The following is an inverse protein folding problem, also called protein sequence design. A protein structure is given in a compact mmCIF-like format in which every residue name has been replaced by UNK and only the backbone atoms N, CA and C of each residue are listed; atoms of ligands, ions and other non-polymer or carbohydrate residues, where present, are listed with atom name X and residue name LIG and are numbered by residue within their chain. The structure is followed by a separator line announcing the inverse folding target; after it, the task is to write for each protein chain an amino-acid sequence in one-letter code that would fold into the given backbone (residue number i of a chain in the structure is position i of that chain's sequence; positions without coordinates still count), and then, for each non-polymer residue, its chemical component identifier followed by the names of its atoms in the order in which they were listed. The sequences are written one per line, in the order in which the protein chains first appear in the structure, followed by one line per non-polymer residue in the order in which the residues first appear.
data_IF_240405422998
#
_entry.id   IF_240405422998
#
_cell.length_a   1.000
_cell.length_b   1.000
_cell.length_c   1.000
_cell.angle_alpha   90.00
_cell.angle_beta   90.00
_cell.angle_gamma   90.00
#
_symmetry.space_group_name_H-M   'P 1'
#
loop_
_entity.id
_entity.type
_entity.pdbx_description
1 polymer ?
#
# COMPACT_ATOMS: atom_id res chain seq x y z
N UNK A 1 45.65 -22.07 -5.56
CA UNK A 1 45.68 -22.13 -4.74
C UNK A 1 44.02 -21.43 -4.94
N UNK A 2 42.83 -21.95 -5.11
CA UNK A 2 41.29 -21.60 -5.36
C UNK A 2 41.01 -20.29 -4.47
N UNK A 3 41.17 -19.30 -4.73
CA UNK A 3 40.56 -17.90 -4.58
C UNK A 3 38.81 -17.86 -4.19
N UNK A 4 38.74 -18.10 -2.57
CA UNK A 4 37.49 -17.89 -2.24
C UNK A 4 37.82 -16.07 -1.99
N UNK A 5 36.46 -15.46 -2.15
CA UNK A 5 35.98 -14.42 -2.03
C UNK A 5 35.57 -14.06 -0.02
N UNK A 6 35.65 -12.89 0.73
CA UNK A 6 35.79 -13.05 1.82
C UNK A 6 34.08 -13.16 2.38
N UNK A 7 33.03 -12.92 1.87
CA UNK A 7 31.96 -13.14 1.44
C UNK A 7 30.86 -14.40 1.66
N UNK A 8 31.70 -14.99 0.56
CA UNK A 8 31.75 -16.47 0.40
C UNK A 8 31.75 -17.43 1.83
N UNK A 9 33.25 -16.84 2.30
CA UNK A 9 33.52 -17.48 3.31
C UNK A 9 33.06 -17.44 4.27
N UNK A 10 32.46 -16.03 4.65
CA UNK A 10 31.41 -15.76 5.75
C UNK A 10 30.04 -16.34 5.61
N UNK A 11 29.72 -16.47 4.68
CA UNK A 11 28.38 -17.16 4.21
C UNK A 11 28.70 -18.52 4.95
N UNK A 12 29.44 -19.69 4.55
CA UNK A 12 29.67 -20.68 4.88
C UNK A 12 30.05 -20.90 6.65
N UNK A 13 30.77 -20.13 6.66
CA UNK A 13 31.06 -20.33 8.24
C UNK A 13 29.99 -19.93 9.35
N UNK A 14 29.57 -18.75 9.30
CA UNK A 14 28.77 -17.46 10.10
C UNK A 14 27.62 -17.49 9.76
N UNK A 15 26.93 -17.43 8.63
CA UNK A 15 25.95 -17.45 8.41
C UNK A 15 24.88 -18.24 8.44
N UNK A 16 25.57 -19.00 7.63
CA UNK A 16 25.04 -20.86 7.64
C UNK A 16 24.25 -21.55 9.35
N UNK A 17 25.40 -21.09 10.26
CA UNK A 17 25.20 -21.35 11.48
C UNK A 17 24.40 -20.25 12.28
N UNK A 18 24.32 -19.13 12.04
CA UNK A 18 23.23 -18.57 12.68
C UNK A 18 21.68 -18.71 11.87
N UNK A 19 21.19 -19.22 10.67
CA UNK A 19 20.44 -19.12 10.04
C UNK A 19 20.14 -20.77 10.26
N UNK A 20 20.22 -21.68 10.57
CA UNK A 20 20.04 -23.32 10.79
C UNK A 20 19.18 -23.15 11.91
N UNK A 21 18.90 -22.18 12.91
CA UNK A 21 17.95 -22.62 13.95
C UNK A 21 16.93 -22.52 13.36
N UNK A 22 16.31 -22.04 12.34
CA UNK A 22 15.27 -21.82 11.67
C UNK A 22 14.63 -23.11 10.45
N UNK A 23 15.54 -24.26 10.34
CA UNK A 23 15.57 -24.91 9.55
C UNK A 23 15.92 -26.11 9.81
N UNK A 24 15.28 -27.17 9.30
CA UNK A 24 15.44 -28.83 9.70
C UNK A 24 16.05 -29.61 8.97
N UNK A 25 16.87 -28.27 7.45
CA UNK A 25 17.94 -29.07 7.10
C UNK A 25 19.02 -27.79 6.41
N UNK A 26 20.45 -27.98 6.37
CA UNK A 26 21.28 -27.38 6.07
C UNK A 26 21.18 -27.05 4.91
N UNK A 27 20.98 -27.69 4.00
CA UNK A 27 20.51 -26.95 2.42
C UNK A 27 19.36 -26.41 2.34
N UNK A 28 18.37 -26.28 3.09
CA UNK A 28 17.02 -25.45 2.88
C UNK A 28 17.65 -23.95 3.86
N UNK A 29 18.65 -24.13 4.52
CA UNK A 29 19.24 -22.33 4.28
C UNK A 29 19.28 -21.74 3.23
N UNK A 30 18.21 -20.26 3.22
CA UNK A 30 18.58 -19.22 2.02
C UNK A 30 20.31 -19.09 1.15
N UNK A 31 20.36 -19.14 -0.05
CA UNK A 31 21.47 -18.87 -0.52
C UNK A 31 21.15 -18.05 -1.45
N UNK A 32 21.81 -17.19 -1.94
CA UNK A 32 22.07 -16.11 -3.63
C UNK A 32 22.28 -17.02 -4.49
N UNK A 33 21.82 -16.87 -5.51
CA UNK A 33 21.41 -17.56 -6.78
C UNK A 33 22.49 -16.76 -7.61
N UNK A 34 21.49 -15.63 -8.43
CA UNK A 34 22.70 -14.44 -9.12
C UNK A 34 22.42 -12.94 -8.50
N UNK A 35 23.17 -12.10 -9.02
CA UNK A 35 22.96 -10.84 -8.67
C UNK A 35 22.40 -10.39 -10.34
N UNK A 36 21.34 -9.72 -10.81
CA UNK A 36 21.63 -9.07 -12.27
C UNK A 36 22.00 -7.58 -11.89
N UNK A 37 22.44 -6.89 -12.55
CA UNK A 37 22.44 -4.92 -13.54
C UNK A 37 21.86 -5.08 -14.78
N UNK A 38 20.60 -3.81 -14.28
CA UNK A 38 20.46 -3.65 -15.48
C UNK A 38 20.22 -2.05 -15.48
N UNK A 39 20.93 -1.62 -17.16
CA UNK A 39 20.62 0.28 -16.71
C UNK A 39 19.49 0.36 -18.27
N UNK A 40 18.72 0.87 -17.89
CA UNK A 40 17.96 1.27 -19.01
C UNK A 40 17.95 2.91 -19.80
N UNK A 41 18.76 2.75 -20.83
CA UNK A 41 18.89 3.88 -21.79
C UNK A 41 17.77 4.51 -22.59
N UNK A 42 16.72 5.03 -21.75
CA UNK A 42 15.59 4.96 -22.78
C UNK A 42 16.00 6.46 -23.84
N UNK A 43 16.12 7.21 -23.43
CA UNK A 43 15.57 8.47 -24.10
C UNK A 43 17.11 8.82 -25.44
N UNK A 44 17.84 7.83 -25.55
CA UNK A 44 19.58 8.13 -26.25
C UNK A 44 19.71 6.57 -26.88
N UNK A 45 18.70 5.88 -26.82
CA UNK A 45 18.74 4.38 -27.56
C UNK A 45 18.92 4.80 -29.00
N UNK A 46 19.31 6.40 -29.95
CA UNK A 46 19.59 6.95 -31.34
C UNK A 46 21.31 6.38 -31.00
N UNK A 47 21.74 7.09 -30.26
CA UNK A 47 23.15 7.66 -30.03
C UNK A 47 24.10 6.17 -30.22
N UNK A 48 24.47 5.18 -30.49
CA UNK A 48 25.15 4.47 -30.53
C UNK A 48 26.05 4.32 -29.61
N UNK A 49 27.17 6.06 -29.51
CA UNK A 49 28.21 5.74 -28.83
C UNK A 49 27.94 5.54 -27.37
N UNK A 50 26.46 6.40 -26.59
CA UNK A 50 26.11 6.76 -25.49
C UNK A 50 26.18 5.09 -24.61
N UNK A 51 25.38 4.10 -25.86
CA UNK A 51 25.07 2.55 -25.41
C UNK A 51 26.72 1.92 -24.96
N UNK A 52 27.90 2.23 -25.81
CA UNK A 52 29.07 1.62 -26.12
C UNK A 52 29.65 2.31 -24.56
N UNK A 53 29.77 3.19 -24.40
CA UNK A 53 30.35 3.70 -22.99
C UNK A 53 29.58 3.46 -22.10
N UNK A 54 28.20 3.35 -21.97
CA UNK A 54 27.36 2.95 -20.84
C UNK A 54 28.07 1.46 -20.74
N UNK A 55 27.87 -0.12 -21.86
CA UNK A 55 28.66 -0.90 -21.78
C UNK A 55 29.84 -1.10 -21.34
N UNK A 56 30.95 -0.20 -21.27
CA UNK A 56 32.30 -0.01 -20.65
C UNK A 56 32.38 0.09 -19.27
N UNK A 57 31.36 0.99 -19.12
CA UNK A 57 31.19 1.18 -17.38
C UNK A 57 30.57 0.61 -16.35
N UNK A 58 29.33 -0.03 -16.90
CA UNK A 58 29.04 -1.64 -16.54
C UNK A 58 30.07 -2.84 -16.60
N UNK A 59 30.63 -2.53 -17.61
CA UNK A 59 31.80 -3.81 -17.17
C UNK A 59 32.65 -3.54 -16.60
N UNK A 60 33.19 -2.20 -16.04
CA UNK A 60 33.99 -1.71 -15.20
C UNK A 60 33.97 -2.49 -13.89
N UNK A 61 32.72 -1.97 -13.49
CA UNK A 61 31.73 -2.52 -12.37
C UNK A 61 31.63 -3.93 -12.11
N UNK A 62 31.09 -4.65 -13.07
CA UNK A 62 30.98 -5.93 -13.06
C UNK A 62 32.09 -6.65 -12.90
N UNK A 63 33.14 -6.34 -13.41
CA UNK A 63 33.96 -7.35 -13.92
C UNK A 63 34.14 -7.98 -15.37
N UNK A 64 32.79 -8.25 -15.60
CA UNK A 64 32.11 -9.04 -16.96
C UNK A 64 31.75 -8.20 -18.11
N UNK A 65 32.19 -8.65 -18.88
CA UNK A 65 31.37 -7.58 -20.14
C UNK A 65 30.26 -7.42 -20.33
N UNK A 66 29.37 -6.44 -20.02
CA UNK A 66 28.04 -6.31 -20.21
C UNK A 66 27.38 -7.02 -21.59
N UNK A 67 25.98 -7.07 -21.98
CA UNK A 67 25.37 -7.46 -22.50
C UNK A 67 24.41 -6.01 -23.20
N UNK A 68 24.94 -5.78 -24.42
CA UNK A 68 23.26 -4.96 -25.06
C UNK A 68 21.58 -5.56 -25.50
N UNK A 69 21.15 -5.36 -24.30
CA UNK A 69 19.64 -5.13 -24.48
C UNK A 69 18.69 -4.61 -25.77
N UNK A 70 18.46 -5.72 -26.55
CA UNK A 70 17.15 -4.88 -27.87
C UNK A 70 16.16 -5.02 -27.46
N UNK A 71 15.31 -4.20 -28.21
CA UNK A 71 14.15 -4.11 -28.12
C UNK A 71 13.55 -5.00 -29.10
N UNK A 72 12.37 -5.98 -28.68
CA UNK A 72 11.46 -6.98 -28.90
C UNK A 72 10.49 -6.35 -29.86
N UNK A 73 10.06 -5.47 -29.53
CA UNK A 73 9.05 -4.84 -30.14
C UNK A 73 8.99 -3.13 -30.22
N UNK A 74 7.88 -2.91 -31.45
CA UNK A 74 7.83 -1.59 -32.05
C UNK A 74 6.75 -1.23 -31.12
N UNK A 75 7.57 0.13 -30.42
CA UNK A 75 6.67 1.02 -29.63
C UNK A 75 6.72 2.08 -29.91
N UNK A 76 5.42 3.09 -30.96
CA UNK A 76 5.69 4.65 -31.04
C UNK A 76 5.54 5.24 -29.73
N UNK A 77 4.91 5.53 -28.88
CA UNK A 77 5.20 6.16 -28.44
C UNK A 77 6.92 6.50 -27.47
N UNK A 78 7.27 5.16 -27.07
CA UNK A 78 8.97 5.23 -27.01
C UNK A 78 9.78 5.96 -28.17
N UNK A 79 9.13 5.78 -29.80
CA UNK A 79 10.18 5.71 -30.66
C UNK A 79 10.85 4.81 -30.55
N UNK A 80 10.85 3.62 -30.37
CA UNK A 80 11.84 2.50 -30.14
C UNK A 80 11.27 1.77 -31.12
N UNK A 81 12.14 1.05 -32.03
CA UNK A 81 12.12 0.05 -33.03
C UNK A 81 12.83 -1.24 -33.19
N UNK A 82 11.80 -2.39 -33.22
CA UNK A 82 12.18 -3.42 -33.23
C UNK A 82 13.50 -3.59 -33.30
N UNK A 83 15.07 -4.50 -32.38
CA UNK A 83 16.14 -4.58 -33.17
C UNK A 83 16.72 -3.44 -32.39
N UNK A 84 16.11 -2.10 -31.96
CA UNK A 84 17.10 -0.92 -32.03
C UNK A 84 17.65 -1.83 -29.96
N UNK A 85 18.97 -0.89 -29.96
CA UNK A 85 19.23 -1.18 -28.59
C UNK A 85 18.75 -0.21 -27.28
N UNK A 86 18.28 -0.63 -26.26
CA UNK A 86 17.48 0.02 -25.32
C UNK A 86 18.55 0.17 -24.04
N UNK A 87 19.62 -1.21 -23.72
CA UNK A 87 19.60 -0.95 -22.50
C UNK A 87 20.73 -1.74 -22.57
N UNK A 88 21.57 -1.81 -21.48
CA UNK A 88 22.63 -2.55 -20.92
C UNK A 88 22.46 -3.52 -20.17
N UNK A 89 22.64 -4.67 -20.01
CA UNK A 89 22.55 -5.95 -18.57
C UNK A 89 23.58 -6.74 -18.10
N UNK A 90 24.13 -7.52 -17.32
CA UNK A 90 24.90 -7.80 -16.81
C UNK A 90 24.30 -8.81 -15.57
N UNK A 91 24.50 -10.70 -15.76
CA UNK A 91 24.51 -11.57 -14.81
C UNK A 91 25.54 -11.72 -14.20
N UNK A 92 25.91 -11.69 -12.81
CA UNK A 92 27.06 -12.14 -11.70
C UNK A 92 26.57 -13.33 -11.28
N UNK A 93 27.10 -14.28 -11.53
CA UNK A 93 26.89 -15.85 -10.68
C UNK A 93 28.38 -15.82 -10.17
N UNK A 94 28.54 -16.89 -8.84
CA UNK A 94 29.60 -17.37 -8.38
C UNK A 94 30.13 -16.59 -7.79
N UNK A 95 31.66 -16.98 -7.76
CA UNK A 95 32.91 -15.77 -7.02
C UNK A 95 32.27 -14.36 -7.30
N UNK A 96 31.87 -13.73 -8.73
CA UNK A 96 32.01 -12.31 -8.91
C UNK A 96 30.67 -12.00 -8.36
N UNK A 97 29.75 -12.31 -8.15
CA UNK A 97 28.40 -12.38 -7.29
C UNK A 97 29.12 -12.29 -6.10
N UNK A 98 29.67 -12.50 -5.06
CA UNK A 98 30.02 -12.28 -3.63
C UNK A 98 30.93 -10.92 -3.94
N UNK A 99 32.08 -10.53 -4.94
CA UNK A 99 32.56 -9.50 -4.79
C UNK A 99 31.87 -8.40 -5.19
N UNK A 100 31.20 -8.48 -6.25
CA UNK A 100 30.33 -7.33 -6.48
C UNK A 100 29.27 -6.81 -5.26
N UNK A 101 28.29 -7.99 -4.31
CA UNK A 101 27.85 -7.63 -2.98
C UNK A 101 28.53 -6.94 -2.04
N UNK A 102 29.97 -7.61 -2.02
CA UNK A 102 30.76 -6.71 -0.89
C UNK A 102 31.10 -5.76 -1.35
N UNK A 103 31.90 -5.37 -2.43
CA UNK A 103 31.97 -3.75 -3.28
C UNK A 103 30.33 -3.14 -2.70
N UNK A 104 29.58 -3.17 -2.99
CA UNK A 104 28.48 -2.60 -3.21
C UNK A 104 28.35 -2.11 -1.60
N UNK A 105 28.41 -3.07 -0.91
CA UNK A 105 27.80 -2.82 0.45
C UNK A 105 29.02 -2.18 1.32
N UNK A 106 30.13 -2.33 0.87
CA UNK A 106 31.63 -1.97 1.67
C UNK A 106 32.27 -0.09 1.62
N UNK A 107 31.41 -0.05 -0.15
CA UNK A 107 32.28 0.90 -0.92
C UNK A 107 31.42 1.88 -1.13
N UNK A 108 30.45 0.87 -2.12
CA UNK A 108 29.56 2.14 -2.91
C UNK A 108 28.15 2.55 -1.86
N UNK A 109 27.02 2.06 -1.39
CA UNK A 109 26.31 2.48 -0.59
C UNK A 109 26.83 3.91 0.36
N UNK A 110 27.85 3.41 1.44
CA UNK A 110 28.43 4.53 1.88
C UNK A 110 28.39 5.81 0.92
N UNK A 111 29.04 6.14 -0.27
CA UNK A 111 28.86 7.07 -1.38
C UNK A 111 27.80 7.52 -1.64
N UNK A 112 26.70 6.72 -1.85
CA UNK A 112 25.30 7.27 -2.44
C UNK A 112 24.54 8.27 -1.36
N UNK A 113 24.55 9.53 -2.24
CA UNK A 113 24.43 11.23 -1.92
C UNK A 113 22.72 10.53 -1.26
N UNK A 114 22.75 11.16 0.21
CA UNK A 114 21.72 11.49 1.23
C UNK A 114 21.31 10.08 1.36
N UNK A 115 22.16 8.54 2.20
CA UNK A 115 22.26 7.48 2.53
C UNK A 115 21.66 7.36 3.87
N UNK A 116 20.48 7.00 3.32
CA UNK A 116 19.85 6.69 5.06
C UNK A 116 18.69 5.17 4.92
N UNK A 117 20.05 4.42 4.77
CA UNK A 117 19.91 3.01 4.24
C UNK A 117 18.94 2.66 3.29
N UNK A 118 18.68 1.30 2.47
CA UNK A 118 18.37 0.54 1.73
C UNK A 118 16.68 0.23 2.52
N UNK A 119 15.76 0.53 1.47
CA UNK A 119 14.40 -0.03 1.99
C UNK A 119 13.83 -1.35 2.11
N UNK A 120 13.07 -1.33 3.07
CA UNK A 120 12.22 -2.92 3.03
C UNK A 120 11.97 -2.88 2.22
N UNK A 121 10.96 -2.00 1.59
CA UNK A 121 10.03 -2.20 0.44
C UNK A 121 10.40 -2.29 -1.22
N UNK A 122 11.67 -2.95 -1.10
CA UNK A 122 12.33 -3.65 -2.18
C UNK A 122 12.27 -5.24 -2.59
N UNK A 123 11.81 -5.86 -1.47
CA UNK A 123 11.26 -7.14 -1.68
C UNK A 123 9.65 -7.28 -2.73
N UNK A 124 10.13 -8.46 -3.57
CA UNK A 124 9.14 -8.56 -4.47
C UNK A 124 8.29 -9.70 -4.25
N UNK A 125 7.79 -9.94 -3.00
CA UNK A 125 7.03 -11.07 -2.38
C UNK A 125 7.11 -12.60 -2.85
N UNK A 126 8.28 -12.61 -3.16
CA UNK A 126 8.80 -14.25 -3.46
C UNK A 126 10.89 -14.13 -3.17
N UNK A 127 10.91 -13.41 -2.27
CA UNK A 127 12.42 -13.40 -1.49
C UNK A 127 12.93 -12.83 -2.31
N UNK A 128 13.10 -11.90 -3.68
CA UNK A 128 13.90 -11.14 -4.11
C UNK A 128 14.30 -10.02 -4.04
N UNK A 129 15.36 -9.70 -4.14
CA UNK A 129 15.59 -7.69 -3.72
C UNK A 129 15.79 -7.40 -4.60
N UNK A 130 15.03 -5.87 -5.12
CA UNK A 130 15.76 -4.60 -6.44
C UNK A 130 15.74 -3.30 -5.79
N UNK A 131 17.31 -2.72 -5.75
CA UNK A 131 17.34 -1.80 -5.35
C UNK A 131 17.90 -0.86 -6.67
N UNK A 132 17.06 0.02 -6.77
CA UNK A 132 17.46 1.06 -8.12
C UNK A 132 18.55 1.94 -7.06
N UNK A 133 19.59 2.70 -8.20
CA UNK A 133 21.07 3.52 -8.11
C UNK A 133 20.21 4.60 -8.87
N UNK A 134 20.51 5.89 -8.29
CA UNK A 134 19.93 7.11 -9.39
C UNK A 134 21.20 7.38 -10.07
N UNK A 135 22.41 7.06 -10.02
CA UNK A 135 23.63 7.24 -10.26
C UNK A 135 24.64 6.68 -9.73
N UNK A 136 25.47 5.87 -11.58
CA UNK A 136 26.27 5.04 -11.46
C UNK A 136 27.85 5.58 -11.01
N UNK A 137 27.98 7.04 -10.74
CA UNK A 137 29.61 7.67 -10.17
C UNK A 137 29.66 7.26 -9.01
N UNK A 138 29.04 6.77 -7.92
CA UNK A 138 28.96 5.64 -6.88
C UNK A 138 29.98 4.87 -6.81
N UNK A 139 29.96 3.95 -7.88
CA UNK A 139 30.93 2.86 -7.95
C UNK A 139 32.46 3.88 -8.13
N UNK A 140 33.69 3.20 -7.59
CA UNK A 140 34.83 3.50 -8.03
C UNK A 140 35.71 3.08 -8.83
N UNK A 141 35.74 2.62 -9.62
CA UNK A 141 36.02 1.62 -10.86
C UNK A 141 35.76 2.84 -11.91
N UNK A 142 34.44 3.76 -11.92
CA UNK A 142 34.09 4.58 -12.89
C UNK A 142 34.72 6.10 -12.84
N UNK A 143 35.80 6.12 -14.06
CA UNK A 143 36.26 7.45 -14.01
C UNK A 143 35.36 8.90 -14.81
N UNK A 144 35.55 9.40 -13.37
CA UNK A 144 34.77 10.94 -13.74
C UNK A 144 34.83 11.66 -15.07
N UNK A 145 35.81 11.56 -15.76
CA UNK A 145 36.19 12.60 -16.75
C UNK A 145 35.62 11.78 -17.49
N UNK A 146 35.78 10.65 -18.04
CA UNK A 146 35.09 9.92 -19.12
C UNK A 146 33.54 9.86 -19.13
N UNK A 147 32.60 10.78 -18.13
CA UNK A 147 31.30 10.46 -17.85
C UNK A 147 30.74 11.46 -18.69
N UNK A 148 30.29 11.19 -19.85
CA UNK A 148 29.35 12.30 -20.73
C UNK A 148 27.95 12.49 -19.84
N UNK A 149 27.43 11.59 -19.26
CA UNK A 149 25.88 12.06 -18.46
C UNK A 149 25.84 10.78 -17.54
N UNK A 150 25.01 11.55 -16.57
CA UNK A 150 25.02 10.52 -14.86
C UNK A 150 23.72 9.72 -15.27
N UNK A 151 23.62 8.26 -15.08
CA UNK A 151 22.38 7.75 -15.30
C UNK A 151 22.55 6.61 -14.35
N UNK A 152 21.25 5.95 -14.25
CA UNK A 152 20.91 5.29 -12.76
C UNK A 152 20.80 3.90 -13.77
N UNK A 153 21.12 2.74 -12.34
CA UNK A 153 21.10 1.31 -12.68
C UNK A 153 20.55 0.25 -11.63
N UNK A 154 19.74 -0.76 -11.93
CA UNK A 154 18.81 -1.70 -11.21
C UNK A 154 19.64 -2.55 -10.94
N UNK A 155 20.11 -2.99 -9.62
CA UNK A 155 20.41 -4.31 -9.08
C UNK A 155 19.42 -4.94 -8.25
N UNK A 156 19.42 -6.12 -8.80
CA UNK A 156 18.25 -7.37 -8.79
C UNK A 156 19.08 -8.75 -8.13
N UNK A 157 19.04 -8.72 -6.45
CA UNK A 157 19.57 -9.42 -5.87
C UNK A 157 18.57 -10.81 -5.99
N UNK A 158 18.74 -11.86 -6.64
CA UNK A 158 18.07 -13.29 -6.41
C UNK A 158 18.42 -14.19 -5.60
N UNK A 159 17.51 -14.47 -4.99
CA UNK A 159 17.45 -15.44 -3.48
C UNK A 159 17.06 -16.98 -4.24
N UNK A 160 17.20 -18.13 -3.02
CA UNK A 160 16.48 -19.40 -3.39
C UNK A 160 15.22 -19.55 -2.58
N UNK A 161 14.74 -18.11 -1.97
CA UNK A 161 13.60 -18.16 -1.15
C UNK A 161 12.18 -17.96 -1.16
N UNK A 162 11.29 -18.54 -1.38
CA UNK A 162 9.92 -17.80 -1.22
C UNK A 162 9.39 -16.75 -0.27
N UNK A 163 10.10 -16.40 0.41
CA UNK A 163 9.57 -15.39 1.57
C UNK A 163 10.28 -14.39 1.50
N UNK A 164 9.83 -13.29 2.02
CA UNK A 164 10.82 -12.04 2.06
C UNK A 164 11.30 -11.97 3.35
N UNK A 165 10.86 -12.85 4.71
CA UNK A 165 11.25 -12.08 5.43
C UNK A 165 12.45 -13.21 5.92
N UNK A 166 12.61 -14.44 4.92
CA UNK A 166 13.63 -15.35 4.65
C UNK A 166 15.14 -14.62 3.93
N UNK A 167 14.79 -13.56 3.36
CA UNK A 167 15.73 -13.35 2.19
C UNK A 167 16.09 -11.72 3.12
N UNK A 168 15.15 -11.53 4.11
CA UNK A 168 15.74 -10.01 4.56
C UNK A 168 17.02 -10.07 5.72
N UNK A 169 16.51 -11.40 6.35
CA UNK A 169 17.48 -12.01 7.47
C UNK A 169 18.88 -12.39 6.09
N UNK A 170 18.72 -13.27 5.46
CA UNK A 170 19.84 -13.20 4.77
C UNK A 170 20.80 -11.88 4.43
N UNK A 171 20.16 -10.91 3.68
CA UNK A 171 20.58 -10.25 3.27
C UNK A 171 20.99 -8.79 4.64
N UNK A 172 20.20 -9.09 6.02
CA UNK A 172 20.97 -8.68 7.15
C UNK A 172 22.06 -8.83 7.46
N UNK A 173 22.39 -10.35 7.66
CA UNK A 173 23.38 -11.24 7.86
C UNK A 173 24.57 -10.81 6.98
N UNK A 174 24.66 -10.67 5.82
CA UNK A 174 25.35 -10.41 4.90
C UNK A 174 25.86 -8.45 5.10
N UNK A 175 25.08 -8.06 6.28
CA UNK A 175 25.52 -6.77 6.23
C UNK A 175 25.00 -5.62 5.69
N UNK A 176 23.48 -5.81 5.21
CA UNK A 176 22.94 -4.94 3.99
C UNK A 176 22.22 -3.39 5.06
N UNK A 177 22.69 -2.64 5.05
CA UNK A 177 22.59 -1.62 5.67
C UNK A 177 20.85 -0.94 5.79
N UNK A 178 20.28 -1.29 6.03
CA UNK A 178 18.62 -1.84 5.84
C UNK A 178 17.87 0.24 6.64
N UNK A 179 17.37 0.99 6.00
CA UNK A 179 16.95 1.46 6.76
C UNK A 179 15.73 1.46 7.99
N UNK A 180 16.01 2.05 9.12
CA UNK A 180 14.97 1.47 9.88
C UNK A 180 13.37 2.16 9.76
N UNK A 181 13.45 3.23 8.95
CA UNK A 181 11.90 4.26 8.97
C UNK A 181 11.11 3.56 7.62
N UNK A 182 11.51 2.02 7.32
CA UNK A 182 10.83 1.49 6.85
C UNK A 182 9.19 0.84 7.65
N UNK A 183 10.15 0.21 8.74
CA UNK A 183 8.84 -0.18 9.80
C UNK A 183 8.08 0.94 10.32
N UNK A 184 8.45 2.32 10.30
CA UNK A 184 7.49 3.38 10.56
C UNK A 184 6.46 3.75 9.68
N UNK A 185 6.93 3.44 8.47
CA UNK A 185 5.41 3.88 7.46
C UNK A 185 5.33 2.74 7.10
N UNK A 186 5.27 1.27 7.42
CA UNK A 186 4.28 0.30 7.75
C UNK A 186 3.20 0.60 8.67
N UNK A 187 3.67 0.72 10.01
CA UNK A 187 2.91 0.73 11.05
C UNK A 187 2.76 2.02 10.93
N UNK A 188 2.16 3.39 10.57
CA UNK A 188 2.07 4.41 10.00
C UNK A 188 0.68 4.23 9.16
N UNK A 189 0.95 3.53 8.03
CA UNK A 189 -0.45 2.53 6.70
C UNK A 189 -1.72 1.84 7.90
N UNK A 190 -1.02 1.15 8.80
CA UNK A 190 -1.97 0.24 9.06
C UNK A 190 -2.79 1.05 10.37
N UNK A 191 -2.17 1.89 10.89
CA UNK A 191 -2.59 2.77 12.00
C UNK A 191 -3.71 4.13 11.60
N UNK A 192 -3.45 4.37 10.25
CA UNK A 192 -3.69 5.22 9.00
C UNK A 192 -5.15 4.29 9.02
N UNK A 193 -4.80 3.02 8.28
CA UNK A 193 -6.68 2.22 7.78
C UNK A 193 -7.37 2.40 8.84
N UNK A 194 -6.53 1.58 9.88
CA UNK A 194 -7.18 1.25 11.35
C UNK A 194 -7.91 2.45 11.76
N UNK A 195 -7.14 3.56 11.53
CA UNK A 195 -8.51 5.03 11.77
C UNK A 195 -9.45 5.31 11.14
N UNK A 196 -9.29 4.93 9.83
CA UNK A 196 -10.17 5.10 8.48
C UNK A 196 -11.49 4.35 8.89
N UNK A 197 -11.09 3.26 9.12
CA UNK A 197 -12.20 2.29 9.26
C UNK A 197 -12.81 2.32 11.03
N UNK A 198 -12.50 2.93 12.03
CA UNK A 198 -13.07 3.28 13.21
C UNK A 198 -14.03 4.29 12.49
N UNK A 199 -13.20 5.57 11.60
CA UNK A 199 -14.27 6.60 11.49
C UNK A 199 -15.05 6.21 10.46
N UNK A 200 -15.13 5.13 9.66
CA UNK A 200 -16.13 4.80 8.81
C UNK A 200 -17.42 4.08 9.70
N UNK A 201 -16.71 3.53 10.46
CA UNK A 201 -17.83 2.61 11.53
C UNK A 201 -18.37 4.08 12.35
N UNK A 202 -18.05 4.63 13.06
CA UNK A 202 -18.22 5.80 13.71
C UNK A 202 -19.32 6.49 12.65
N UNK A 203 -19.41 6.83 11.83
CA UNK A 203 -20.36 7.44 11.00
C UNK A 203 -21.46 6.80 10.37
N UNK A 204 -20.83 5.50 10.01
CA UNK A 204 -22.01 4.66 9.77
C UNK A 204 -23.45 4.15 11.01
N UNK A 205 -22.74 4.53 12.49
CA UNK A 205 -23.79 4.23 14.01
C UNK A 205 -24.04 5.63 14.19
N UNK A 206 -23.67 6.52 13.45
CA UNK A 206 -24.11 8.03 13.64
C UNK A 206 -25.41 7.71 12.57
N UNK A 207 -25.16 8.04 11.43
CA UNK A 207 -26.23 7.71 10.04
C UNK A 207 -27.19 6.72 10.81
N UNK A 208 -26.83 5.55 11.45
CA UNK A 208 -28.22 4.77 11.86
C UNK A 208 -28.92 5.38 12.91
N UNK A 209 -28.32 6.15 13.76
CA UNK A 209 -28.98 6.93 15.46
C UNK A 209 -30.17 7.67 15.06
N UNK A 210 -29.12 8.84 13.70
CA UNK A 210 -30.03 10.03 12.92
C UNK A 210 -31.14 9.17 12.05
N UNK A 211 -31.16 8.12 11.68
CA UNK A 211 -31.97 7.53 10.54
C UNK A 211 -33.34 7.21 11.55
N UNK A 212 -32.64 6.41 12.81
CA UNK A 212 -33.87 5.98 13.68
C UNK A 212 -34.60 6.88 14.39
N UNK A 213 -33.77 8.31 14.51
CA UNK A 213 -34.16 9.52 15.01
C UNK A 213 -35.18 9.99 14.01
N UNK A 214 -35.15 10.01 12.73
CA UNK A 214 -36.03 10.70 11.78
C UNK A 214 -37.27 9.18 11.60
N UNK A 215 -36.98 8.32 11.59
CA UNK A 215 -38.29 7.08 11.79
C UNK A 215 -39.12 7.37 13.04
N UNK A 216 -38.57 7.89 14.07
CA UNK A 216 -39.37 7.88 15.42
C UNK A 216 -39.84 9.39 15.12
N UNK A 217 -39.48 10.24 14.35
CA UNK A 217 -40.22 11.71 14.18
C UNK A 217 -41.50 11.54 13.50
N UNK A 218 -41.10 10.28 12.63
CA UNK A 218 -42.06 10.44 11.29
C UNK A 218 -43.57 9.63 11.72
N UNK A 219 -43.13 8.66 13.22
CA UNK A 219 -43.78 7.67 13.48
C UNK A 219 -44.65 8.47 14.13
N UNK A 220 -44.26 9.32 15.13
CA UNK A 220 -44.73 10.50 16.16
C UNK A 220 -45.75 11.61 15.09
N UNK A 221 -45.32 11.26 13.97
CA UNK A 221 -46.39 12.67 13.33
C UNK A 221 -47.21 12.17 12.82
N UNK A 222 -47.35 10.70 12.32
CA UNK A 222 -48.14 9.65 12.24
C UNK A 222 -49.08 9.38 12.97
N UNK A 223 -48.90 9.62 14.13
CA UNK A 223 -49.44 9.45 15.42
C UNK A 223 -50.39 10.39 15.47
N UNK A 224 -49.89 11.74 15.61
CA UNK A 224 -50.32 13.50 15.99
C UNK A 224 -51.43 12.83 14.90
N UNK A 225 -51.26 12.84 13.42
CA UNK A 225 -52.35 12.87 12.32
C UNK A 225 -53.45 12.05 12.65
N UNK A 226 -53.28 10.64 13.35
CA UNK A 226 -54.39 9.47 13.39
C UNK A 226 -55.69 10.52 14.80
N UNK A 227 -54.84 10.66 15.38
CA UNK A 227 -55.50 11.76 16.72
C UNK A 227 -56.31 12.98 16.73
N UNK A 228 -55.52 13.83 15.37
CA UNK A 228 -56.57 14.74 14.55
C UNK A 228 -57.64 14.29 14.02
N UNK A 229 -57.48 13.31 13.19
CA UNK A 229 -58.74 12.69 12.34
C UNK A 229 -59.83 11.75 13.11
N UNK A 230 -59.09 12.04 14.39
CA UNK A 230 -60.11 11.14 15.85
C UNK A 230 -61.16 11.97 15.98
N UNK A 231 -60.36 13.44 16.68
CA UNK A 231 -60.89 14.41 16.93
C UNK A 231 -61.69 15.06 16.22
N UNK A 232 -61.09 15.40 14.95
CA UNK A 232 -62.54 15.97 13.65
C UNK A 232 -63.41 14.85 13.15
N UNK A 233 -63.16 13.78 13.80
CA UNK A 233 -64.48 12.63 13.73
C UNK A 233 -65.51 12.93 14.80
N UNK A 234 -65.00 13.21 16.23
CA UNK A 234 -66.02 13.60 17.18
C UNK A 234 -66.65 15.09 17.32
N UNK A 235 -65.86 16.03 16.58
CA UNK A 235 -66.05 17.21 16.14
C UNK A 235 -67.59 17.45 14.64
N UNK A 236 -67.16 16.29 14.15
CA UNK A 236 -68.33 16.05 13.03
C UNK A 236 -69.59 15.23 13.93
N UNK A 237 -69.46 14.32 14.53
CA UNK A 237 -70.58 13.93 15.30
C UNK A 237 -71.33 14.87 16.07
N UNK A 238 -70.66 15.80 17.01
CA UNK A 238 -70.92 17.19 17.86
C UNK A 238 -71.86 17.85 16.75
N UNK A 239 -71.52 18.05 15.63
CA UNK A 239 -71.90 18.57 14.62
C UNK A 239 -73.19 18.36 14.03
N UNK A 240 -73.33 17.39 13.92
CA UNK A 240 -74.57 16.66 13.34
C UNK A 240 -75.52 15.84 14.90
N UNK A 241 -74.70 16.30 16.13
CA UNK A 241 -76.02 15.68 17.20
C UNK A 241 -76.40 17.51 17.25
N UNK A 242 -75.93 18.96 17.07
CA UNK A 242 -76.37 20.19 16.95
C UNK A 242 -77.55 20.11 15.77
N UNK A 243 -77.43 19.84 14.41
CA UNK A 243 -78.76 19.79 13.75
C UNK A 243 -79.70 18.79 14.06
N UNK A 244 -79.68 18.07 14.69
CA UNK A 244 -80.83 16.87 15.17
C UNK A 244 -81.53 17.65 16.38
N UNK A 245 -81.06 18.37 17.44
CA UNK A 245 -81.75 19.23 18.35
C UNK A 245 -82.59 20.62 17.81
N UNK A 246 -82.71 21.02 16.31
CA UNK A 246 -83.64 21.89 15.69
C UNK A 246 -85.07 21.23 15.22
N UNK A 247 -85.01 20.05 15.11
CA UNK A 247 -86.34 19.31 14.95
C UNK A 247 -87.32 18.25 15.62
N UNK A 248 -86.53 18.31 17.20
CA UNK A 248 -87.45 18.13 18.22
C UNK A 248 -87.82 19.02 19.14
N UNK A 249 -89.48 19.17 19.79
CA UNK A 249 -89.51 20.01 20.85
C UNK A 249 -89.86 21.84 20.17
N UNK A 250 -90.34 22.06 19.25
CA UNK A 250 -91.45 22.71 19.33
C UNK A 250 -92.73 22.43 19.79
N UNK A 251 -93.06 21.51 20.52
CA UNK A 251 -93.96 21.08 21.47
C UNK A 251 -93.64 20.85 23.08
N UNK A 252 -94.59 21.21 24.17
CA UNK A 252 -94.33 21.70 25.06
C UNK A 252 -94.03 22.87 25.86
N UNK A 253 -94.01 23.81 25.57
CA UNK A 253 -94.48 25.02 26.26
C UNK A 253 -95.93 24.60 26.85
N UNK A 254 -95.82 23.85 28.45
CA UNK A 254 -97.16 23.31 28.73
C UNK A 254 -96.33 22.32 29.66
N UNK A 255 -96.08 22.41 30.99
CA UNK A 255 -96.75 21.86 32.50
C UNK A 255 -95.68 21.93 33.54
N UNK A 256 -95.78 23.07 34.35
CA UNK A 256 -95.79 22.77 35.99
C UNK A 256 -94.29 23.53 36.60
N UNK A 257 -94.09 24.35 36.65
CA UNK A 257 -94.68 24.83 38.18
C UNK A 257 -95.52 23.62 38.95
N UNK A 258 -94.74 23.14 39.95
CA UNK A 258 -95.11 22.79 41.51
C UNK A 258 -93.83 22.34 41.95
N UNK A 259 -94.04 22.67 43.47
CA UNK A 259 -93.00 21.74 44.62
C UNK A 259 -91.55 22.67 44.64
N UNK A 260 -91.75 24.24 45.23
CA UNK A 260 -91.82 24.19 46.49
C UNK A 260 -91.76 23.06 47.73
N UNK A 261 -91.19 23.49 48.78
CA UNK A 261 -91.54 23.07 49.54
C UNK A 261 -90.84 21.30 50.12
N UNK A 262 -89.68 20.71 50.90
CA UNK A 262 -89.90 20.90 52.64
C UNK A 262 -88.54 20.21 52.89
N UNK A 263 -87.80 21.50 53.61
CA UNK A 263 -87.09 21.32 54.65
C UNK A 263 -88.39 21.75 55.99
N UNK A 264 -89.16 20.77 56.38
CA UNK A 264 -89.15 20.81 57.90
C UNK A 264 -89.52 19.54 58.62
N UNK A 265 -88.96 18.84 59.39
CA UNK A 265 -89.64 17.35 60.01
C UNK A 265 -89.70 16.82 59.14
#
# INVERSE_FOLDING_TARGET
MTYTPRLKQKYNSEIVNKLKGNYKSVMQVPKLVKISLNQGVGNESTDKKFIDTAQQEMSAIAGQKALVTKSKKDISNFKVRKGMPVGVMVTLRGNKMYEFLDRLISATLPRVRDFKGVPKKGFDGRGNYTLGIKEHIVFQEIDLDKINKITGMDITIVTDTNSDDEAFNLLKEFGMPFSENGAAKKEAEEAEQKRQEAIKREAEETARAEAAEEEEKKEADRRAALSQEERDKEDAEAKANEDTDSEENKDNNEKSAEADNSKNK
#
